data_IF_855279490191
#
_entry.id   IF_855279490191
#
_cell.length_a   1.000
_cell.length_b   1.000
_cell.length_c   1.000
_cell.angle_alpha   90.00
_cell.angle_beta   90.00
_cell.angle_gamma   90.00
#
_symmetry.space_group_name_H-M   'P 1'
#
loop_
_entity.id
_entity.type
_entity.pdbx_description
1 polymer ?
#
# COMPACT_ATOMS: atom_id res chain seq x y z
N UNK A 1 -102.19 25.72 -37.76
CA UNK A 1 -101.33 26.15 -38.14
C UNK A 1 -100.92 27.45 -36.84
N UNK A 2 -99.53 26.68 -36.21
CA UNK A 2 -98.51 27.99 -35.47
C UNK A 2 -97.52 26.80 -35.15
N UNK A 3 -96.31 27.38 -35.14
CA UNK A 3 -95.23 26.78 -34.74
C UNK A 3 -94.47 26.87 -33.24
N UNK A 4 -93.24 26.24 -32.77
CA UNK A 4 -92.02 26.90 -31.95
C UNK A 4 -92.65 27.63 -30.49
N UNK A 5 -91.95 26.78 -29.55
CA UNK A 5 -90.33 26.95 -29.42
C UNK A 5 -89.86 25.82 -28.37
N UNK A 6 -88.96 24.79 -28.33
CA UNK A 6 -88.20 24.16 -27.13
C UNK A 6 -86.98 24.54 -26.54
N UNK A 7 -87.01 24.61 -25.47
CA UNK A 7 -86.23 24.88 -24.13
C UNK A 7 -85.33 23.47 -23.78
N UNK A 8 -84.04 23.19 -24.42
CA UNK A 8 -83.37 22.31 -24.37
C UNK A 8 -82.17 23.70 -23.10
N UNK A 9 -82.15 22.68 -21.38
CA UNK A 9 -81.30 23.72 -20.90
C UNK A 9 -80.42 22.25 -19.96
N UNK A 10 -79.07 22.23 -20.14
CA UNK A 10 -77.60 21.65 -19.72
C UNK A 10 -77.70 21.53 -18.12
N UNK A 11 -77.77 19.86 -18.02
CA UNK A 11 -76.88 19.14 -16.75
C UNK A 11 -75.89 18.54 -16.90
N UNK A 12 -74.74 18.62 -17.06
CA UNK A 12 -73.56 17.52 -16.71
C UNK A 12 -72.60 17.77 -17.60
N UNK A 13 -72.11 19.38 -17.42
CA UNK A 13 -70.04 18.98 -17.37
C UNK A 13 -69.18 19.20 -16.71
N UNK A 14 -69.57 19.17 -15.27
CA UNK A 14 -68.62 19.90 -14.61
C UNK A 14 -68.30 19.07 -13.56
N UNK A 15 -68.80 17.52 -13.45
CA UNK A 15 -68.36 16.79 -12.54
C UNK A 15 -67.18 15.57 -13.14
N UNK A 16 -66.98 15.73 -14.43
CA UNK A 16 -66.22 14.58 -15.03
C UNK A 16 -64.73 14.88 -15.18
N UNK A 17 -64.44 16.11 -15.42
CA UNK A 17 -63.30 17.12 -15.25
C UNK A 17 -62.33 17.30 -14.04
N UNK A 18 -63.21 16.43 -12.77
CA UNK A 18 -62.40 17.42 -11.61
C UNK A 18 -61.96 15.64 -11.28
N UNK A 19 -62.39 14.31 -11.73
CA UNK A 19 -62.11 13.01 -11.53
C UNK A 19 -60.60 12.71 -12.43
N UNK A 20 -60.80 13.53 -13.72
CA UNK A 20 -59.57 13.24 -14.51
C UNK A 20 -58.24 13.92 -14.11
N UNK A 21 -58.67 15.14 -13.73
CA UNK A 21 -57.58 15.79 -12.65
C UNK A 21 -57.18 15.38 -11.35
N UNK A 22 -57.70 14.45 -11.21
CA UNK A 22 -57.25 13.60 -9.38
C UNK A 22 -56.64 12.64 -9.78
N UNK A 23 -56.91 11.77 -11.01
CA UNK A 23 -56.03 10.50 -11.33
C UNK A 23 -54.73 10.64 -12.44
N UNK A 24 -54.37 11.78 -12.60
CA UNK A 24 -53.22 12.27 -13.08
C UNK A 24 -52.13 12.86 -12.09
N UNK A 25 -52.46 13.43 -11.33
CA UNK A 25 -52.07 13.98 -10.17
C UNK A 25 -50.86 12.57 -9.05
N UNK A 26 -52.05 11.68 -8.57
CA UNK A 26 -51.83 10.45 -7.84
C UNK A 26 -50.95 9.14 -8.59
N UNK A 27 -50.81 9.66 -9.90
CA UNK A 27 -50.27 8.52 -10.86
C UNK A 27 -49.09 9.28 -11.12
N UNK A 28 -48.81 10.63 -11.11
CA UNK A 28 -47.42 11.48 -11.20
C UNK A 28 -46.66 11.34 -9.81
N UNK A 29 -47.34 11.60 -8.79
CA UNK A 29 -46.42 10.93 -7.64
C UNK A 29 -46.35 10.04 -7.05
N UNK A 30 -46.81 9.10 -7.59
CA UNK A 30 -46.39 7.71 -7.52
C UNK A 30 -45.46 7.15 -8.54
N UNK A 31 -45.32 7.77 -9.94
CA UNK A 31 -43.89 7.87 -10.38
C UNK A 31 -42.61 8.43 -9.97
N UNK A 32 -42.97 9.44 -9.70
CA UNK A 32 -41.99 9.88 -9.15
C UNK A 32 -41.52 9.45 -7.84
N UNK A 33 -42.27 8.93 -6.80
CA UNK A 33 -41.44 8.11 -6.04
C UNK A 33 -41.17 7.00 -6.30
N UNK A 34 -41.52 6.34 -7.41
CA UNK A 34 -40.35 5.15 -8.05
C UNK A 34 -39.35 5.44 -8.65
N UNK A 35 -39.32 6.56 -8.99
CA UNK A 35 -37.80 7.34 -9.56
C UNK A 35 -36.90 7.50 -8.73
N UNK A 36 -37.75 8.42 -7.37
CA UNK A 36 -36.85 8.73 -6.35
C UNK A 36 -35.73 6.82 -5.28
N UNK A 37 -36.74 5.96 -4.90
CA UNK A 37 -36.30 5.87 -4.31
C UNK A 37 -36.03 4.34 -5.15
N UNK A 38 -35.71 3.89 -6.04
CA UNK A 38 -34.12 3.05 -6.95
C UNK A 38 -33.11 3.72 -6.73
N UNK A 39 -32.44 4.82 -7.13
CA UNK A 39 -30.90 5.61 -6.89
C UNK A 39 -30.69 5.35 -5.25
N UNK A 40 -31.85 5.87 -4.40
CA UNK A 40 -31.58 6.08 -2.93
C UNK A 40 -31.31 4.54 -2.20
N UNK A 41 -32.69 3.30 -2.69
CA UNK A 41 -32.11 2.24 -2.18
C UNK A 41 -30.59 1.28 -3.09
N UNK A 42 -30.17 1.66 -4.25
CA UNK A 42 -29.24 1.52 -4.79
C UNK A 42 -28.27 1.95 -4.35
N UNK A 43 -28.09 3.22 -3.93
CA UNK A 43 -26.72 3.83 -3.12
C UNK A 43 -27.20 3.26 -1.26
N UNK A 44 -28.16 3.20 -0.72
CA UNK A 44 -27.84 2.44 0.84
C UNK A 44 -26.68 1.08 0.06
N UNK A 45 -27.69 0.39 -0.76
CA UNK A 45 -27.00 -0.67 -0.87
C UNK A 45 -25.52 -0.95 -1.20
N UNK A 46 -25.21 0.06 -2.11
CA UNK A 46 -23.66 0.25 -2.16
C UNK A 46 -22.82 0.56 -1.03
N UNK A 47 -23.15 1.70 -0.53
CA UNK A 47 -22.66 2.08 0.79
C UNK A 47 -22.77 0.47 1.69
N UNK A 48 -23.95 -0.22 1.52
CA UNK A 48 -24.07 -1.72 2.92
C UNK A 48 -22.14 -2.61 2.56
N UNK A 49 -22.21 -2.45 1.43
CA UNK A 49 -21.11 -3.60 0.67
C UNK A 49 -19.85 -3.44 1.40
N UNK A 50 -18.99 -2.24 1.20
CA UNK A 50 -17.79 -2.32 1.82
C UNK A 50 -17.68 -2.86 3.23
N UNK A 51 -19.40 -2.84 4.03
CA UNK A 51 -19.74 -3.49 5.32
C UNK A 51 -19.47 -5.28 5.46
N UNK A 52 -19.98 -5.23 4.34
CA UNK A 52 -19.85 -6.79 4.07
C UNK A 52 -18.80 -7.83 3.18
N UNK A 53 -18.24 -6.79 2.65
CA UNK A 53 -16.78 -6.78 2.58
C UNK A 53 -15.63 -7.24 3.76
N UNK A 54 -15.64 -7.93 4.69
CA UNK A 54 -15.11 -8.49 5.24
C UNK A 54 -13.80 -8.81 5.44
N UNK A 55 -12.91 -8.56 4.25
CA UNK A 55 -11.79 -8.72 3.88
C UNK A 55 -10.35 -8.29 4.88
N UNK A 56 -10.56 -8.61 6.14
CA UNK A 56 -9.68 -8.50 6.67
C UNK A 56 -8.44 -9.13 6.34
N UNK A 57 -7.33 -8.74 5.90
CA UNK A 57 -6.03 -9.07 5.86
C UNK A 57 -5.64 -9.46 6.70
N UNK A 58 -5.29 -10.86 6.83
CA UNK A 58 -4.94 -11.45 8.39
C UNK A 58 -3.47 -11.34 8.30
N UNK A 59 -2.66 -10.95 7.22
CA UNK A 59 -1.10 -10.66 7.08
C UNK A 59 -0.89 -9.70 6.07
N UNK A 60 -0.04 -8.94 6.01
CA UNK A 60 0.38 -8.15 5.31
C UNK A 60 2.40 -8.47 4.44
N UNK A 61 2.88 -8.70 3.44
CA UNK A 61 3.69 -8.82 2.82
C UNK A 61 4.32 -7.98 2.00
N UNK A 62 5.31 -7.54 2.38
CA UNK A 62 5.95 -6.26 1.52
C UNK A 62 7.37 -6.57 0.83
N UNK A 63 7.53 -7.21 -0.39
CA UNK A 63 8.40 -6.93 -1.19
C UNK A 63 8.74 -5.50 -1.63
N UNK A 64 10.17 -5.23 -1.50
CA UNK A 64 11.00 -4.05 -1.84
C UNK A 64 11.84 -4.13 -2.80
N UNK A 65 11.84 -4.04 -3.93
CA UNK A 65 13.10 -4.49 -4.53
C UNK A 65 13.88 -2.82 -4.91
N UNK A 66 14.64 -2.43 -4.44
CA UNK A 66 15.32 -1.56 -4.89
C UNK A 66 16.11 -1.35 -6.77
N UNK A 67 15.46 -0.24 -7.11
CA UNK A 67 16.25 0.05 -8.40
C UNK A 67 15.98 -1.03 -9.63
N UNK A 68 14.98 -1.64 -9.35
CA UNK A 68 13.98 -2.52 -10.92
C UNK A 68 13.98 -2.05 -11.83
N UNK A 69 14.43 -1.89 -12.79
CA UNK A 69 13.37 -1.20 -13.86
C UNK A 69 12.40 -1.65 -14.48
N UNK A 70 11.32 -0.46 -14.48
CA UNK A 70 9.71 -0.95 -15.06
C UNK A 70 9.88 -2.41 -16.11
N UNK A 71 10.49 -2.24 -17.05
CA UNK A 71 10.28 -3.74 -18.36
C UNK A 71 10.64 -4.83 -17.57
N UNK A 72 11.26 -4.49 -16.81
CA UNK A 72 12.55 -6.23 -16.34
C UNK A 72 11.23 -7.06 -16.24
N UNK A 73 10.69 -7.07 -14.92
CA UNK A 73 9.78 -8.11 -14.73
C UNK A 73 8.76 -8.31 -15.60
N UNK A 74 8.14 -7.53 -16.47
CA UNK A 74 6.81 -7.74 -17.77
C UNK A 74 7.86 -8.70 -18.65
N UNK A 75 9.32 -8.24 -18.99
CA UNK A 75 9.99 -9.19 -20.16
C UNK A 75 10.25 -10.62 -19.57
N UNK A 76 10.53 -10.15 -18.39
CA UNK A 76 11.05 -11.77 -18.02
C UNK A 76 9.24 -12.89 -17.87
N UNK A 77 8.61 -12.25 -17.54
CA UNK A 77 7.41 -12.93 -17.41
C UNK A 77 6.88 -13.10 -19.10
N UNK A 78 7.16 -12.68 -19.57
CA UNK A 78 6.50 -12.95 -21.25
C UNK A 78 7.65 -13.86 -21.77
N UNK A 79 8.78 -14.13 -21.41
CA UNK A 79 9.86 -14.86 -22.22
C UNK A 79 9.40 -16.17 -21.25
N UNK A 80 9.32 -17.26 -22.73
CA UNK A 80 9.19 -18.64 -22.54
C UNK A 80 10.19 -19.57 -22.36
N UNK A 81 10.38 -20.35 -21.77
CA UNK A 81 10.89 -21.04 -21.62
C UNK A 81 10.92 -22.66 -22.50
N UNK A 82 11.59 -22.65 -23.55
CA UNK A 82 11.41 -23.02 -24.99
C UNK A 82 11.26 -24.27 -24.71
N UNK A 83 11.35 -25.28 -23.70
CA UNK A 83 12.06 -26.50 -23.13
C UNK A 83 10.06 -27.40 -22.53
N UNK A 84 10.15 -26.48 -21.97
CA UNK A 84 8.77 -26.11 -20.85
C UNK A 84 7.77 -25.48 -21.43
N UNK A 85 7.34 -24.43 -21.78
CA UNK A 85 6.97 -23.71 -22.28
C UNK A 85 6.15 -22.59 -21.24
N UNK A 86 6.75 -22.80 -19.91
CA UNK A 86 6.79 -21.79 -18.91
C UNK A 86 7.01 -20.52 -19.22
N UNK A 87 6.73 -19.57 -18.61
CA UNK A 87 7.11 -18.16 -17.94
C UNK A 87 8.96 -18.55 -17.35
N UNK A 88 10.14 -17.69 -17.60
CA UNK A 88 10.86 -17.67 -16.78
C UNK A 88 10.66 -17.39 -15.83
N UNK A 89 9.60 -16.70 -14.90
CA UNK A 89 9.14 -16.38 -13.66
C UNK A 89 8.05 -16.66 -13.74
N UNK A 90 7.91 -18.05 -13.64
CA UNK A 90 6.70 -18.75 -13.40
C UNK A 90 5.74 -18.42 -12.30
N UNK A 91 6.27 -18.06 -10.92
CA UNK A 91 5.38 -17.61 -9.41
C UNK A 91 5.22 -16.39 -9.68
N UNK A 92 5.95 -15.57 -10.12
CA UNK A 92 5.35 -13.94 -10.45
C UNK A 92 4.38 -13.72 -11.61
N UNK A 93 4.49 -14.66 -12.51
CA UNK A 93 2.93 -14.71 -13.59
C UNK A 93 1.64 -15.18 -12.85
N UNK A 94 2.15 -16.33 -12.11
CA UNK A 94 1.17 -17.01 -11.46
C UNK A 94 0.24 -15.88 -10.20
N UNK A 95 1.14 -15.48 -9.22
CA UNK A 95 0.41 -14.19 -8.28
C UNK A 95 0.32 -13.32 -8.69
N UNK A 96 0.78 -12.66 -9.47
CA UNK A 96 0.31 -11.20 -10.02
C UNK A 96 -0.38 -11.27 -11.39
N UNK A 97 0.15 -11.70 -12.01
CA UNK A 97 -0.80 -11.98 -13.18
C UNK A 97 -1.84 -12.41 -13.91
N UNK A 98 -1.59 -13.41 -13.25
CA UNK A 98 -3.51 -14.55 -13.35
C UNK A 98 -4.02 -14.39 -12.01
N UNK A 99 -3.59 -14.07 -10.98
CA UNK A 99 -4.08 -13.83 -9.71
C UNK A 99 -4.10 -12.77 -9.16
N UNK A 100 -3.52 -11.82 -9.29
CA UNK A 100 -3.34 -10.92 -8.65
C UNK A 100 -4.18 -9.39 -9.27
N UNK A 101 -3.79 -8.37 -9.30
CA UNK A 101 -3.64 -7.24 -9.67
C UNK A 101 -2.42 -6.40 -9.98
N UNK A 102 -2.04 -5.67 -10.59
CA UNK A 102 -1.48 -5.09 -10.94
C UNK A 102 -1.54 -3.48 -11.61
N UNK A 103 -0.46 -2.54 -11.36
CA UNK A 103 -0.19 -1.25 -12.22
C UNK A 103 0.34 -1.16 -13.09
N UNK A 104 -0.22 -0.52 -14.32
CA UNK A 104 1.10 -0.41 -15.88
C UNK A 104 1.51 1.20 -15.28
N UNK A 105 0.80 1.95 -14.76
CA UNK A 105 1.38 3.02 -14.93
C UNK A 105 1.83 3.65 -13.51
N UNK A 106 2.20 2.50 -12.60
CA UNK A 106 3.13 3.01 -10.88
C UNK A 106 3.93 4.15 -11.24
N UNK A 107 4.42 5.23 -10.88
CA UNK A 107 5.25 6.23 -10.70
C UNK A 107 5.92 6.73 -9.71
N UNK A 108 7.25 7.41 -9.58
CA UNK A 108 7.60 8.15 -8.29
C UNK A 108 7.36 9.72 -8.62
N UNK A 109 6.58 10.21 -7.28
CA UNK A 109 6.10 11.39 -7.30
C UNK A 109 7.52 12.31 -7.21
N UNK A 110 7.91 13.14 -8.09
CA UNK A 110 9.46 14.14 -7.37
C UNK A 110 10.59 13.47 -8.18
N UNK A 111 11.21 13.04 -6.82
CA UNK A 111 12.36 12.53 -7.34
C UNK A 111 13.07 11.05 -6.95
N UNK A 112 13.09 9.92 -7.69
CA UNK A 112 13.70 9.14 -8.13
C UNK A 112 14.63 8.33 -7.54
N UNK A 113 14.78 9.07 -5.72
CA UNK A 113 15.98 8.08 -5.31
C UNK A 113 14.64 7.44 -4.09
N UNK A 114 15.98 6.48 -3.62
CA UNK A 114 15.35 5.56 -2.87
C UNK A 114 14.64 6.51 -1.29
N UNK A 115 15.60 7.01 -0.60
CA UNK A 115 14.95 7.40 0.56
C UNK A 115 13.41 7.87 0.35
N UNK A 116 13.45 9.21 -0.40
CA UNK A 116 12.31 9.95 -0.90
C UNK A 116 11.17 8.93 -1.61
N UNK A 117 11.73 8.26 -2.39
CA UNK A 117 10.19 6.77 -2.43
C UNK A 117 9.89 5.77 -1.78
N UNK A 118 10.66 5.10 -0.71
CA UNK A 118 9.99 4.62 0.05
C UNK A 118 9.12 5.16 1.40
N UNK A 119 9.64 6.21 1.73
CA UNK A 119 9.36 7.19 2.37
C UNK A 119 7.77 7.00 1.97
N UNK A 120 7.48 7.71 0.75
CA UNK A 120 5.80 7.41 -0.19
C UNK A 120 5.39 6.14 0.17
N UNK A 121 6.33 4.83 0.38
CA UNK A 121 5.20 3.68 0.20
C UNK A 121 4.98 3.85 1.28
N UNK A 122 5.95 3.93 2.07
CA UNK A 122 5.65 3.44 3.75
C UNK A 122 4.36 4.65 4.51
N UNK A 123 4.36 5.61 4.03
CA UNK A 123 3.60 6.68 4.87
C UNK A 123 1.96 6.97 4.23
N UNK A 124 2.10 6.58 2.55
CA UNK A 124 1.20 6.70 1.58
C UNK A 124 0.78 8.65 1.60
N UNK A 125 1.84 9.23 2.40
CA UNK A 125 1.94 10.72 2.07
C UNK A 125 2.91 11.03 0.94
N UNK A 126 2.92 12.42 0.83
CA UNK A 126 3.83 13.03 -0.02
C UNK A 126 4.88 12.97 0.52
N UNK A 127 6.49 13.16 -0.74
CA UNK A 127 7.49 13.12 -0.17
C UNK A 127 7.71 14.33 1.20
N UNK A 128 8.21 13.37 2.46
CA UNK A 128 8.79 14.98 3.71
C UNK A 128 10.33 14.77 3.35
N UNK A 129 11.05 13.92 2.98
CA UNK A 129 12.41 13.52 2.63
C UNK A 129 12.57 13.78 1.60
N UNK A 130 13.56 14.50 0.86
CA UNK A 130 13.45 14.86 -0.32
C UNK A 130 15.01 14.34 -0.63
N UNK A 131 15.63 13.97 -0.07
CA UNK A 131 17.02 13.53 -0.69
C UNK A 131 17.39 12.02 -0.30
N UNK A 132 18.06 11.41 -0.62
CA UNK A 132 18.79 10.37 0.00
C UNK A 132 19.99 11.16 1.37
N UNK A 133 20.51 12.61 1.33
CA UNK A 133 21.14 12.80 1.78
C UNK A 133 20.87 14.31 1.36
N UNK A 134 20.43 15.11 3.38
CA UNK A 134 20.09 16.29 3.53
C UNK A 134 20.98 16.94 3.83
N UNK A 135 20.90 18.75 3.99
CA UNK A 135 21.71 18.92 4.76
C UNK A 135 20.66 20.35 5.16
N UNK A 136 20.66 20.85 6.87
CA UNK A 136 20.31 21.59 7.13
C UNK A 136 21.11 22.54 7.60
N UNK A 137 20.80 23.77 7.02
CA UNK A 137 21.39 24.66 7.00
C UNK A 137 21.24 25.80 8.41
N UNK A 138 20.45 25.22 9.04
CA UNK A 138 20.16 26.39 10.37
C UNK A 138 20.97 25.45 11.82
N UNK A 139 20.93 23.81 11.69
CA UNK A 139 21.80 23.23 12.32
C UNK A 139 23.48 22.51 11.84
N UNK A 140 23.68 23.42 10.61
CA UNK A 140 24.58 23.05 10.06
C UNK A 140 25.20 21.32 9.80
N UNK A 141 23.95 20.52 9.93
CA UNK A 141 23.76 19.05 10.34
C UNK A 141 23.73 18.69 8.45
N UNK A 142 24.11 17.38 8.39
CA UNK A 142 23.67 16.21 7.59
C UNK A 142 23.22 15.27 7.87
N UNK A 143 22.19 14.78 7.35
CA UNK A 143 21.53 13.62 7.31
C UNK A 143 21.49 12.94 6.20
N UNK A 144 21.93 12.01 6.37
CA UNK A 144 22.33 10.60 5.31
C UNK A 144 21.38 9.80 5.96
N UNK A 145 20.10 9.72 5.00
CA UNK A 145 19.30 8.40 5.39
C UNK A 145 19.73 6.92 4.79
N UNK A 146 20.60 6.74 3.94
CA UNK A 146 21.29 5.20 3.18
C UNK A 146 22.58 4.85 4.03
N UNK A 147 23.10 5.84 4.80
CA UNK A 147 23.85 5.16 6.13
C UNK A 147 23.64 3.75 6.80
N UNK A 148 22.86 3.01 6.63
CA UNK A 148 23.23 1.39 6.99
C UNK A 148 24.25 1.13 8.01
N UNK A 149 25.31 0.72 7.61
CA UNK A 149 26.40 0.27 8.56
C UNK A 149 26.67 1.61 9.67
N UNK A 150 26.60 2.83 9.87
CA UNK A 150 27.38 3.30 10.84
C UNK A 150 25.68 3.28 11.39
N UNK A 151 24.46 3.21 11.39
CA UNK A 151 23.54 3.14 11.76
C UNK A 151 23.31 1.37 12.81
N UNK A 152 23.31 0.27 12.26
CA UNK A 152 23.71 -1.17 12.71
C UNK A 152 25.18 -1.08 13.55
N UNK A 153 26.11 -0.38 13.75
CA UNK A 153 26.92 -0.09 14.68
C UNK A 153 26.62 0.60 16.40
N UNK A 154 25.86 1.80 15.76
CA UNK A 154 25.31 2.59 16.80
C UNK A 154 24.17 1.63 17.39
N UNK A 155 23.34 1.11 16.68
CA UNK A 155 22.41 0.62 17.44
C UNK A 155 23.12 -0.79 18.01
N UNK A 156 23.92 -1.56 17.82
CA UNK A 156 25.08 -2.57 18.09
C UNK A 156 25.23 -2.17 19.55
N UNK A 157 25.54 -0.67 19.38
CA UNK A 157 26.32 -0.25 21.02
C UNK A 157 25.69 0.24 21.59
N UNK A 158 23.87 -0.18 21.57
CA UNK A 158 22.90 1.08 22.29
C UNK A 158 22.88 2.12 22.06
N UNK A 159 23.92 3.12 21.23
CA UNK A 159 23.67 4.17 21.32
C UNK A 159 22.61 4.87 19.97
N UNK A 160 22.06 3.85 19.63
CA UNK A 160 20.82 4.34 18.53
C UNK A 160 19.92 3.30 17.96
N UNK A 161 18.44 3.69 18.30
CA UNK A 161 17.39 2.88 17.85
C UNK A 161 16.89 2.79 16.63
N UNK A 162 16.74 3.80 16.16
CA UNK A 162 15.72 3.82 15.03
C UNK A 162 16.50 4.58 13.64
N UNK A 163 16.18 4.35 12.51
CA UNK A 163 16.76 5.05 11.15
C UNK A 163 16.72 6.17 11.66
N UNK A 164 17.65 7.20 11.16
CA UNK A 164 17.38 8.70 11.30
C UNK A 164 15.88 8.86 10.16
N UNK A 165 16.05 8.56 9.18
CA UNK A 165 14.87 8.63 8.38
C UNK A 165 13.25 8.47 9.62
N UNK A 166 13.58 7.33 10.13
CA UNK A 166 12.25 6.72 11.15
C UNK A 166 12.18 8.09 11.78
N UNK A 167 13.42 8.32 12.97
CA UNK A 167 13.05 9.23 13.45
C UNK A 167 12.55 11.07 13.04
N UNK A 168 13.36 11.27 12.25
CA UNK A 168 12.13 12.37 11.43
C UNK A 168 10.75 12.07 11.54
N UNK A 169 10.55 11.33 11.04
CA UNK A 169 8.92 10.56 10.47
C UNK A 169 8.20 10.83 12.15
N UNK A 170 8.80 10.60 13.22
CA UNK A 170 8.08 10.75 14.13
C UNK A 170 7.94 12.00 14.44
N UNK A 171 9.22 12.86 14.58
CA UNK A 171 9.20 14.25 14.80
C UNK A 171 8.25 14.85 13.74
N UNK A 172 7.58 14.97 12.96
CA UNK A 172 6.57 14.97 11.96
C UNK A 172 5.70 14.82 12.35
N UNK A 173 5.36 13.74 13.15
CA UNK A 173 3.94 12.96 13.71
C UNK A 173 3.69 12.41 12.35
N UNK A 174 4.66 11.92 11.73
CA UNK A 174 3.77 10.78 10.14
C UNK A 174 4.09 9.36 10.38
N UNK A 175 3.32 8.26 11.09
CA UNK A 175 3.16 7.01 11.27
C UNK A 175 3.67 6.12 9.82
N UNK A 176 4.71 4.68 10.08
CA UNK A 176 4.59 4.45 9.24
C UNK A 176 3.90 3.28 9.08
N UNK A 177 4.22 2.62 8.01
CA UNK A 177 2.94 1.33 7.77
C UNK A 177 2.80 0.28 8.68
N UNK A 178 4.42 -0.02 8.98
CA UNK A 178 4.56 -1.12 10.14
C UNK A 178 4.48 -0.67 11.12
N UNK A 179 4.35 0.78 11.90
CA UNK A 179 3.71 0.87 13.13
C UNK A 179 2.02 0.36 13.48
N UNK A 180 1.18 0.40 12.37
CA UNK A 180 -0.35 -0.39 12.30
C UNK A 180 0.04 -2.00 12.65
N UNK A 181 1.44 -2.23 13.03
CA UNK A 181 0.90 -3.87 13.50
C UNK A 181 2.06 -3.77 14.79
N UNK A 182 1.78 -4.01 15.82
CA UNK A 182 2.03 -4.44 17.33
C UNK A 182 4.21 -5.13 17.13
N UNK A 183 4.67 -4.40 18.07
CA UNK A 183 6.02 -4.71 17.66
C UNK A 183 6.63 -6.17 17.99
N UNK A 184 5.88 -6.83 18.29
CA UNK A 184 5.85 -8.73 18.76
C UNK A 184 5.77 -9.37 17.27
N UNK A 185 4.47 -8.47 16.33
CA UNK A 185 3.73 -9.15 15.17
C UNK A 185 4.47 -9.01 14.11
N UNK A 186 5.31 -7.91 13.96
CA UNK A 186 5.63 -7.74 12.92
C UNK A 186 7.86 -8.55 12.39
N UNK A 187 8.11 -8.24 11.29
CA UNK A 187 9.18 -8.94 10.81
C UNK A 187 9.85 -7.89 9.83
N UNK A 188 10.56 -7.72 9.77
CA UNK A 188 11.44 -6.50 9.12
C UNK A 188 12.77 -6.62 8.54
N UNK A 189 13.11 -7.12 7.44
CA UNK A 189 14.98 -7.15 6.79
C UNK A 189 15.14 -5.40 7.03
N UNK A 190 16.18 -5.58 6.68
CA UNK A 190 17.31 -4.43 7.09
C UNK A 190 16.87 -3.42 5.85
N UNK A 191 16.32 -2.14 6.40
CA UNK A 191 15.53 -1.44 5.49
C UNK A 191 15.68 0.07 5.85
N UNK A 192 15.44 1.18 4.85
CA UNK A 192 15.98 2.76 5.37
C UNK A 192 15.22 3.21 6.25
N UNK A 193 13.75 3.01 6.76
CA UNK A 193 13.25 3.56 7.34
C UNK A 193 12.69 2.20 8.48
N UNK A 194 13.77 1.67 9.31
CA UNK A 194 13.56 1.28 10.58
C UNK A 194 13.18 1.58 11.56
N UNK A 195 12.25 0.70 12.46
CA UNK A 195 12.25 0.77 13.89
C UNK A 195 12.66 -0.19 14.79
N UNK A 196 13.93 0.33 15.32
CA UNK A 196 14.76 -0.64 15.72
C UNK A 196 15.39 -2.40 14.84
N UNK A 197 16.44 -3.26 15.42
CA UNK A 197 16.51 -4.04 14.86
C UNK A 197 16.68 -4.91 16.07
N UNK A 198 15.96 -6.34 15.22
CA UNK A 198 15.62 -7.91 15.87
C UNK A 198 16.70 -8.08 15.90
N UNK A 199 18.36 -7.81 16.99
CA UNK A 199 19.22 -8.66 16.86
C UNK A 199 18.87 -9.93 17.36
N UNK A 200 17.66 -9.54 17.97
CA UNK A 200 17.18 -11.63 18.69
C UNK A 200 16.93 -12.20 17.54
N UNK A 201 16.84 -11.66 16.88
CA UNK A 201 16.74 -12.95 15.45
C UNK A 201 17.87 -12.95 14.52
N UNK A 202 18.16 -12.18 14.01
CA UNK A 202 19.59 -12.44 13.78
C UNK A 202 20.23 -13.17 14.77
N UNK A 203 20.87 -14.49 14.29
CA UNK A 203 21.90 -15.16 14.28
C UNK A 203 23.34 -14.92 14.74
N UNK A 204 23.57 -15.23 16.28
CA UNK A 204 24.53 -14.83 16.97
C UNK A 204 25.60 -14.63 15.50
N UNK A 205 25.86 -15.22 14.74
CA UNK A 205 26.84 -15.10 13.17
C UNK A 205 26.38 -13.49 12.82
N UNK A 206 25.22 -12.55 12.61
CA UNK A 206 25.45 -11.28 12.56
C UNK A 206 25.95 -10.72 13.74
N UNK A 207 24.64 -10.92 14.72
CA UNK A 207 25.56 -9.92 15.65
C UNK A 207 27.14 -9.64 16.10
N UNK A 208 27.97 -11.34 16.17
CA UNK A 208 29.36 -11.02 16.58
C UNK A 208 30.18 -10.54 15.21
N UNK A 209 29.37 -10.51 13.60
CA UNK A 209 29.93 -10.04 12.74
C UNK A 209 30.37 -8.19 13.41
N UNK A 210 28.76 -7.96 13.19
CA UNK A 210 28.93 -6.29 13.32
C UNK A 210 28.98 -5.95 15.28
N UNK A 211 29.74 -6.48 15.94
CA UNK A 211 30.26 -6.21 16.98
C UNK A 211 32.03 -6.63 17.29
N UNK A 212 32.38 -7.69 16.76
CA UNK A 212 33.86 -7.97 16.61
C UNK A 212 34.68 -7.24 15.55
N UNK A 213 33.87 -6.85 14.75
CA UNK A 213 34.93 -6.34 13.85
C UNK A 213 34.38 -4.90 13.65
N UNK A 214 35.95 -4.26 13.28
CA UNK A 214 35.84 -2.62 12.77
C UNK A 214 34.94 -1.67 12.01
N UNK A 215 34.83 -0.54 12.32
CA UNK A 215 33.66 0.15 11.42
C UNK A 215 34.44 0.19 10.12
N UNK A 216 35.96 0.44 10.18
CA UNK A 216 36.46 0.13 8.47
C UNK A 216 36.09 -1.13 7.68
N UNK A 217 36.79 -2.00 8.40
CA UNK A 217 36.15 -3.25 7.80
C UNK A 217 34.98 -3.69 7.44
N UNK A 218 33.90 -3.40 8.15
CA UNK A 218 32.56 -3.55 8.10
C UNK A 218 32.22 -2.78 6.51
N UNK A 219 32.40 -1.10 6.10
CA UNK A 219 32.47 -0.89 5.40
C UNK A 219 32.67 -1.15 4.28
N UNK A 220 34.38 -1.54 4.60
CA UNK A 220 35.12 -2.07 3.17
C UNK A 220 34.86 -3.71 2.77
N UNK A 221 34.04 -4.03 3.53
CA UNK A 221 33.61 -5.78 3.47
C UNK A 221 32.23 -5.06 2.25
N UNK A 222 31.64 -4.40 3.14
CA UNK A 222 30.24 -3.70 2.56
C UNK A 222 30.47 -3.18 1.01
N UNK A 223 31.74 -3.02 0.97
CA UNK A 223 31.69 -1.96 -0.45
C UNK A 223 32.13 -3.06 -1.47
N UNK A 224 33.22 -3.54 -1.12
CA UNK A 224 34.22 -4.53 -2.13
C UNK A 224 33.78 -5.78 -2.08
N UNK A 225 33.16 -6.34 -0.96
CA UNK A 225 32.47 -7.75 -0.94
C UNK A 225 31.08 -8.34 -1.53
N UNK A 226 31.40 -9.07 -2.43
CA UNK A 226 30.09 -9.68 -3.13
C UNK A 226 29.89 -11.02 -1.71
N UNK A 227 30.63 -11.23 -1.41
CA UNK A 227 30.55 -12.88 -0.59
C UNK A 227 29.64 -11.65 0.84
N UNK A 228 30.07 -11.01 1.33
CA UNK A 228 29.39 -10.49 2.41
C UNK A 228 27.97 -9.95 2.78
N UNK A 229 27.54 -9.51 1.49
CA UNK A 229 26.16 -8.71 1.17
C UNK A 229 25.46 -10.13 0.94
N UNK A 230 26.12 -11.32 -0.03
CA UNK A 230 24.96 -12.36 -0.16
C UNK A 230 25.17 -12.88 1.58
N UNK A 231 25.79 -13.23 1.87
CA UNK A 231 25.59 -13.92 3.63
C UNK A 231 24.20 -13.24 4.32
N UNK A 232 24.61 -11.88 4.28
CA UNK A 232 23.53 -10.98 4.96
C UNK A 232 22.10 -11.42 4.09
N UNK A 233 21.98 -11.22 3.23
CA UNK A 233 20.92 -11.95 2.26
C UNK A 233 20.52 -13.09 2.46
N UNK A 234 21.24 -13.67 2.29
CA UNK A 234 20.47 -15.51 2.34
C UNK A 234 20.19 -15.19 4.35
N UNK A 235 20.25 -14.86 4.61
CA UNK A 235 20.45 -14.79 6.40
C UNK A 235 18.75 -13.86 6.04
N UNK A 236 18.67 -13.15 5.59
CA UNK A 236 17.46 -11.91 5.91
C UNK A 236 16.31 -13.11 5.29
N UNK A 237 16.75 -13.62 4.09
CA UNK A 237 15.73 -14.36 3.47
C UNK A 237 15.43 -16.00 3.93
N UNK A 238 16.57 -16.71 5.16
CA UNK A 238 15.67 -17.36 5.53
C UNK A 238 15.04 -17.15 6.78
N UNK A 239 15.13 -15.75 7.66
CA UNK A 239 14.44 -15.53 8.45
C UNK A 239 13.03 -15.01 8.04
N UNK A 240 12.77 -14.50 7.15
CA UNK A 240 11.57 -14.28 6.27
C UNK A 240 11.37 -15.41 6.16
N UNK A 241 11.58 -16.72 5.48
CA UNK A 241 10.77 -17.92 5.26
C UNK A 241 10.28 -18.95 6.87
N UNK A 242 11.12 -18.51 7.57
CA UNK A 242 10.78 -18.93 9.11
C UNK A 242 9.34 -17.74 9.40
N UNK A 243 9.82 -16.74 9.26
CA UNK A 243 8.64 -16.10 10.39
C UNK A 243 7.05 -15.91 9.26
N UNK A 244 7.24 -16.51 7.77
CA UNK A 244 6.39 -16.84 7.22
C UNK A 244 5.06 -17.72 7.61
N UNK A 245 5.97 -18.40 7.76
CA UNK A 245 5.47 -20.28 8.65
C UNK A 245 4.92 -19.32 10.16
N UNK A 246 5.06 -18.50 10.44
CA UNK A 246 4.72 -18.06 12.05
C UNK A 246 3.29 -17.21 12.34
N UNK A 247 2.19 -18.07 12.32
CA UNK A 247 0.75 -17.09 12.19
C UNK A 247 0.68 -15.97 13.08
N UNK A 248 1.32 -15.88 14.55
CA UNK A 248 1.80 -14.29 14.96
C UNK A 248 2.02 -13.57 14.15
N UNK A 249 2.95 -13.52 12.78
CA UNK A 249 3.43 -12.52 12.57
C UNK A 249 2.50 -12.01 11.31
N UNK A 250 2.20 -10.62 12.01
CA UNK A 250 1.29 -10.22 10.62
C UNK A 250 1.69 -9.21 9.94
N UNK A 251 2.65 -8.96 9.76
CA UNK A 251 3.61 -8.19 8.92
C UNK A 251 5.17 -8.47 8.48
N UNK A 252 5.39 -8.64 7.03
CA UNK A 252 6.41 -8.62 6.89
C UNK A 252 6.98 -7.80 5.90
N UNK A 253 8.30 -7.36 6.07
CA UNK A 253 8.51 -6.71 5.15
C UNK A 253 10.13 -6.69 4.35
N UNK A 254 10.58 -7.19 3.47
CA UNK A 254 12.06 -7.72 2.80
C UNK A 254 12.31 -6.60 1.25
N UNK A 255 13.62 -5.97 2.38
CA UNK A 255 14.21 -5.12 1.04
C UNK A 255 15.41 -5.74 0.34
N UNK A 256 15.56 -5.59 -0.53
CA UNK A 256 16.58 -5.78 -1.84
C UNK A 256 16.80 -5.09 -2.42
N UNK A 257 18.58 -5.08 -2.58
CA UNK A 257 19.24 -4.32 -3.51
C UNK A 257 19.64 -5.13 -4.59
#
# INVERSE_FOLDING_TARGET
>A
MKIKQGKKRNRGIGKEEETLRGQTRAESFYRFSRLAIFPVITFALLALLPALAGAQTRRLVVLKVDGLPHDTVERFVRERNPRTGKSQLPWMEHVFYQRGSRLENFYTRGISLSGPSWAILDTGQHAQIKGNVEFDRLTMHTYDYLNFIPYWIAYAGQVRVDMPGTEIMDEMGTPLLMDAYPYDERYMSFQLYQRGARWTTLERGLKNRFTTRSPRELVDEWTMGIDGRNIVLDQLERELLEKLNNPRIRYLDYYTT
#
